data_IF_317810424206
#
_entry.id   IF_317810424206
#
_cell.length_a   1.000
_cell.length_b   1.000
_cell.length_c   1.000
_cell.angle_alpha   90.00
_cell.angle_beta   90.00
_cell.angle_gamma   90.00
#
_symmetry.space_group_name_H-M   'P 1'
#
loop_
_entity.id
_entity.type
_entity.pdbx_description
1 polymer ?
#
# COMPACT_ATOMS: atom_id res chain seq x y z
N UNK A 1 0.54 -9.30 -13.76
CA UNK A 1 1.95 -9.49 -13.41
C UNK A 1 2.12 -10.84 -12.85
N UNK A 2 1.01 -11.44 -12.20
CA UNK A 2 1.81 -12.72 -12.32
C UNK A 2 1.88 -14.04 -13.14
N UNK A 3 1.33 -13.89 -14.52
CA UNK A 3 2.11 -14.65 -15.24
C UNK A 3 3.58 -14.11 -16.27
N UNK A 4 4.39 -13.03 -15.63
CA UNK A 4 5.66 -12.69 -15.85
C UNK A 4 6.59 -13.27 -14.59
N UNK A 5 5.53 -13.61 -13.97
CA UNK A 5 6.76 -14.03 -12.27
C UNK A 5 6.20 -15.80 -12.09
N UNK A 6 5.90 -16.33 -13.08
CA UNK A 6 5.65 -17.41 -12.97
C UNK A 6 7.01 -18.44 -13.26
N UNK A 7 7.03 -19.45 -12.44
CA UNK A 7 6.19 -20.50 -11.52
C UNK A 7 6.50 -19.29 -10.55
N UNK A 8 5.54 -18.96 -9.38
CA UNK A 8 5.47 -18.74 -8.11
C UNK A 8 6.04 -19.21 -6.94
N UNK A 9 6.36 -19.17 -6.16
CA UNK A 9 6.65 -20.03 -4.63
C UNK A 9 5.71 -21.25 -4.35
N UNK A 10 5.45 -21.96 -4.29
CA UNK A 10 4.48 -22.95 -4.24
C UNK A 10 3.82 -22.70 -2.86
N UNK A 11 2.69 -23.17 -2.28
CA UNK A 11 1.98 -23.50 -1.12
C UNK A 11 1.73 -21.79 -1.10
N UNK A 12 1.51 -21.22 -1.79
CA UNK A 12 1.26 -19.59 -1.35
C UNK A 12 -0.24 -19.14 -1.82
N UNK A 13 -1.00 -18.84 -1.31
CA UNK A 13 -2.34 -18.67 -1.51
C UNK A 13 -2.49 -17.34 -1.45
N UNK A 14 -3.90 -17.02 -1.87
CA UNK A 14 -4.46 -15.23 -2.31
C UNK A 14 -5.64 -15.29 -1.98
N UNK A 15 -6.25 -14.58 -0.44
CA UNK A 15 -7.78 -14.27 0.03
C UNK A 15 -8.28 -12.73 -0.73
N UNK A 16 -9.59 -12.23 -1.09
CA UNK A 16 -10.00 -10.98 -2.08
C UNK A 16 -9.09 -10.10 -1.18
N UNK A 17 -8.96 -9.04 -1.94
CA UNK A 17 -8.61 -7.57 -1.19
C UNK A 17 -9.36 -6.74 -0.88
N UNK A 18 -9.21 -5.82 -0.34
CA UNK A 18 -10.11 -4.78 0.17
C UNK A 18 -10.82 -3.58 -0.49
N UNK A 19 -10.74 -3.61 -1.34
CA UNK A 19 -11.40 -2.91 -2.26
C UNK A 19 -12.75 -2.14 -1.97
N UNK A 20 -13.20 -1.58 -1.15
CA UNK A 20 -14.47 -1.37 -1.19
C UNK A 20 -15.00 -0.60 -2.29
N UNK A 21 -15.14 0.34 -3.26
CA UNK A 21 -15.44 0.19 -4.18
C UNK A 21 -15.52 -0.41 -5.42
N UNK A 22 -14.79 -1.36 -5.53
CA UNK A 22 -15.68 -2.63 -6.55
C UNK A 22 -15.96 -3.86 -5.23
N UNK A 23 -16.40 -4.24 -4.18
CA UNK A 23 -16.71 -4.40 -3.32
C UNK A 23 -17.46 -5.94 -3.97
N UNK A 24 -17.64 -6.95 -4.12
CA UNK A 24 -18.07 -8.02 -4.26
C UNK A 24 -19.48 -8.12 -3.75
N UNK A 25 -20.91 -8.10 -3.84
CA UNK A 25 -22.39 -8.22 -3.21
C UNK A 25 -22.77 -6.76 -2.87
N UNK A 26 -23.78 -7.16 -1.80
CA UNK A 26 -24.46 -5.82 -0.85
C UNK A 26 -23.71 -5.81 0.60
N UNK A 27 -22.96 -5.20 0.77
CA UNK A 27 -22.54 -5.01 1.84
C UNK A 27 -22.98 -2.97 2.21
N UNK A 28 -23.14 -3.32 3.63
CA UNK A 28 -23.73 -2.25 3.92
C UNK A 28 -22.89 -1.22 4.36
N UNK A 29 -21.69 -2.18 4.70
CA UNK A 29 -20.65 -0.50 5.52
C UNK A 29 -19.58 -0.92 4.91
N UNK A 30 -18.45 -0.54 5.05
CA UNK A 30 -16.77 -0.77 4.65
C UNK A 30 -16.14 -1.92 5.89
N UNK A 31 -17.08 -2.01 7.02
CA UNK A 31 -16.83 -2.81 8.42
C UNK A 31 -16.98 -4.02 8.40
N UNK A 32 -18.18 -4.46 7.68
CA UNK A 32 -19.09 -5.76 7.32
C UNK A 32 -18.36 -6.37 5.52
N UNK A 33 -17.78 -5.38 4.85
CA UNK A 33 -16.97 -5.60 3.45
C UNK A 33 -15.60 -6.58 4.20
N UNK A 34 -15.26 -5.49 5.16
CA UNK A 34 -13.78 -5.69 5.49
C UNK A 34 -13.73 -7.23 6.70
N UNK A 35 -14.46 -7.24 7.77
CA UNK A 35 -14.85 -8.57 8.49
C UNK A 35 -14.90 -9.55 7.31
N UNK A 36 -16.01 -9.38 6.49
CA UNK A 36 -16.27 -10.62 5.43
C UNK A 36 -14.74 -10.87 4.39
N UNK A 37 -13.96 -9.82 4.26
CA UNK A 37 -12.65 -10.37 3.49
C UNK A 37 -11.73 -11.01 4.24
N UNK A 38 -11.65 -10.84 5.91
CA UNK A 38 -11.02 -11.58 6.68
C UNK A 38 -10.95 -13.14 6.66
N UNK A 39 -12.51 -13.06 7.17
CA UNK A 39 -13.02 -14.39 7.40
C UNK A 39 -12.59 -15.34 5.86
N UNK A 40 -12.84 -14.97 4.72
CA UNK A 40 -11.56 -15.60 3.30
C UNK A 40 -10.53 -15.97 3.66
N UNK A 41 -9.80 -15.66 4.88
CA UNK A 41 -8.24 -15.87 5.40
C UNK A 41 -8.79 -17.38 5.96
N UNK A 42 -9.90 -16.94 6.98
CA UNK A 42 -10.18 -18.11 7.58
C UNK A 42 -10.76 -19.50 7.30
N UNK A 43 -11.53 -19.19 5.95
CA UNK A 43 -11.94 -20.34 4.98
C UNK A 43 -10.54 -20.97 4.05
N UNK A 44 -10.10 -20.20 4.44
CA UNK A 44 -8.28 -21.03 3.10
C UNK A 44 -8.15 -21.63 4.17
N UNK A 45 -7.35 -21.04 5.29
CA UNK A 45 -6.73 -21.99 6.52
C UNK A 45 -7.33 -23.09 6.86
N UNK A 46 -8.70 -23.01 6.75
CA UNK A 46 -9.57 -24.41 7.01
C UNK A 46 -9.43 -25.56 5.97
N UNK A 47 -9.08 -24.78 4.65
CA UNK A 47 -9.09 -25.75 3.77
C UNK A 47 -8.04 -26.53 3.49
N UNK A 48 -6.92 -25.58 3.74
CA UNK A 48 -5.69 -26.05 3.93
C UNK A 48 -4.87 -26.86 4.55
N UNK A 49 -5.68 -26.79 5.70
CA UNK A 49 -5.64 -27.23 7.00
C UNK A 49 -4.30 -26.30 7.74
N UNK A 50 -5.03 -25.93 8.96
CA UNK A 50 -4.32 -24.97 9.70
C UNK A 50 -2.78 -25.58 10.05
N UNK A 51 -2.27 -27.06 10.76
CA UNK A 51 -1.21 -27.01 10.70
C UNK A 51 0.02 -27.18 9.73
N UNK A 52 -0.51 -26.80 8.65
CA UNK A 52 0.53 -26.41 7.51
C UNK A 52 0.38 -24.53 7.00
N UNK A 53 -0.58 -23.76 7.76
CA UNK A 53 -0.32 -22.76 6.93
C UNK A 53 0.36 -21.62 8.13
N UNK A 54 1.63 -20.81 7.82
CA UNK A 54 2.57 -20.42 8.19
C UNK A 54 2.56 -19.13 9.05
N UNK A 55 1.85 -18.43 7.63
CA UNK A 55 1.90 -16.86 8.31
C UNK A 55 0.81 -16.20 6.93
N UNK A 56 0.04 -15.12 7.49
CA UNK A 56 -0.35 -14.06 6.59
C UNK A 56 0.53 -13.55 6.23
N UNK A 57 0.48 -12.72 5.16
CA UNK A 57 0.94 -11.33 4.66
C UNK A 57 -0.03 -10.50 4.25
N UNK A 58 0.02 -9.13 4.86
CA UNK A 58 -1.03 -7.83 4.49
C UNK A 58 0.32 -7.12 4.12
N UNK A 59 -0.37 -5.72 3.60
CA UNK A 59 -0.05 -4.84 3.22
C UNK A 59 -1.05 -3.47 3.91
N UNK A 60 -0.53 -2.62 5.12
CA UNK A 60 -2.08 -1.93 5.64
C UNK A 60 -2.52 -0.73 4.96
N UNK A 61 -1.85 -0.33 3.62
CA UNK A 61 -2.36 -0.20 2.43
C UNK A 61 -1.96 -0.83 1.26
N UNK A 62 -2.71 -1.67 0.43
CA UNK A 62 -2.22 -2.37 -0.50
C UNK A 62 -2.08 -1.64 -1.63
N UNK A 63 -0.71 -1.54 -2.07
CA UNK A 63 -0.20 -0.85 -3.46
C UNK A 63 -0.72 -1.09 -4.97
N UNK A 64 -0.64 -2.81 -4.42
CA UNK A 64 -1.20 -3.20 -5.80
C UNK A 64 -2.77 -3.15 -5.90
N UNK A 65 -2.73 -2.77 -7.31
CA UNK A 65 -4.60 -2.39 -7.54
C UNK A 65 -5.23 -0.98 -7.76
N UNK A 66 -3.93 -0.41 -6.64
CA UNK A 66 -3.90 1.06 -6.31
C UNK A 66 -4.52 1.42 -5.13
N UNK A 67 -3.77 1.42 -3.96
CA UNK A 67 -3.80 1.85 -2.49
C UNK A 67 -5.18 2.05 -1.98
N UNK A 68 -5.43 0.23 -1.77
CA UNK A 68 -6.39 -0.27 -1.23
C UNK A 68 -6.19 -0.25 0.35
N UNK A 69 -7.14 0.85 1.35
CA UNK A 69 -7.36 0.52 2.35
C UNK A 69 -8.57 -0.34 2.58
N UNK A 70 -7.97 -0.85 4.37
CA UNK A 70 -9.48 -1.43 4.56
C UNK A 70 -9.67 -1.17 5.96
N UNK A 71 -10.90 -1.15 6.39
CA UNK A 71 -11.57 -0.77 7.44
C UNK A 71 -11.14 -1.49 8.56
N UNK A 72 -10.55 -0.93 10.00
CA UNK A 72 -10.11 -1.46 11.01
C UNK A 72 -9.99 -3.09 11.66
N UNK A 73 -11.32 -2.65 11.28
CA UNK A 73 -12.45 -4.49 11.71
C UNK A 73 -11.43 -5.31 10.75
N UNK A 74 -11.02 -5.70 9.63
CA UNK A 74 -10.30 -6.59 8.78
C UNK A 74 -9.08 -6.79 9.54
N UNK A 75 -8.56 -5.96 10.13
CA UNK A 75 -6.96 -6.37 10.59
C UNK A 75 -7.17 -6.94 12.25
N UNK A 76 -8.38 -6.00 12.91
CA UNK A 76 -8.26 -7.11 13.91
C UNK A 76 -8.78 -8.66 13.61
N UNK A 77 -9.83 -8.92 12.72
CA UNK A 77 -10.18 -10.25 12.65
C UNK A 77 -8.99 -11.07 11.95
N UNK A 78 -8.20 -10.45 11.23
CA UNK A 78 -7.18 -11.38 10.90
C UNK A 78 -6.06 -11.26 11.85
N UNK A 79 -6.18 -10.56 12.97
CA UNK A 79 -5.33 -10.84 14.65
C UNK A 79 -5.83 -12.21 15.13
N UNK A 80 -7.39 -12.11 15.32
CA UNK A 80 -7.99 -12.89 15.87
C UNK A 80 -7.88 -14.51 15.15
N UNK A 81 -7.65 -14.36 13.56
CA UNK A 81 -7.83 -15.90 12.87
C UNK A 81 -6.14 -16.65 14.15
N UNK A 82 -5.63 -15.49 13.49
CA UNK A 82 -3.95 -15.69 13.37
C UNK A 82 -3.77 -16.45 14.97
N UNK A 83 -4.69 -15.44 16.12
CA UNK A 83 -3.99 -16.15 17.31
C UNK A 83 -4.96 -17.58 17.29
N UNK A 84 -6.28 -17.97 17.20
CA UNK A 84 -7.19 -19.21 16.76
C UNK A 84 -6.51 -20.27 16.73
N UNK A 85 -5.44 -20.17 16.16
CA UNK A 85 -4.99 -21.38 14.67
C UNK A 85 -3.25 -21.15 15.00
N UNK A 86 -2.63 -20.65 15.81
CA UNK A 86 -1.23 -20.14 16.07
C UNK A 86 -0.22 -19.97 14.58
N UNK A 87 -1.02 -19.06 14.06
CA UNK A 87 -0.61 -18.58 12.28
C UNK A 87 0.24 -16.95 12.68
N UNK A 88 1.50 -16.90 11.79
CA UNK A 88 1.79 -15.65 12.53
C UNK A 88 1.21 -14.41 11.13
N UNK A 89 0.90 -13.30 11.57
CA UNK A 89 0.63 -11.94 11.30
C UNK A 89 1.83 -11.26 10.62
N UNK A 90 2.05 -10.97 9.42
CA UNK A 90 3.08 -10.11 8.97
C UNK A 90 2.55 -8.94 8.22
N UNK A 91 2.93 -7.89 8.18
CA UNK A 91 3.27 -6.64 7.85
C UNK A 91 4.03 -6.05 7.01
N UNK A 92 3.51 -6.22 5.77
CA UNK A 92 4.44 -5.73 4.59
C UNK A 92 4.52 -3.81 4.60
N UNK A 93 5.12 -3.34 5.53
CA UNK A 93 5.27 -1.43 5.57
C UNK A 93 6.19 -1.32 4.53
N UNK A 94 6.88 -2.09 3.60
CA UNK A 94 7.89 -1.45 2.67
C UNK A 94 7.48 -0.20 2.23
N UNK A 95 6.68 0.35 2.03
CA UNK A 95 5.81 1.46 1.36
C UNK A 95 5.24 2.62 2.66
N UNK A 96 4.39 2.14 3.18
CA UNK A 96 3.75 2.49 4.40
C UNK A 96 4.45 2.87 5.44
N UNK A 97 5.55 2.09 5.84
CA UNK A 97 6.49 2.82 6.94
C UNK A 97 6.91 4.14 6.68
N UNK A 98 7.67 4.58 7.86
CA UNK A 98 8.41 6.02 7.59
C UNK A 98 7.64 6.85 7.43
N UNK A 99 6.23 7.29 8.09
CA UNK A 99 5.97 8.58 8.27
C UNK A 99 4.97 8.67 7.16
N UNK A 100 4.79 7.61 5.70
CA UNK A 100 3.81 7.82 4.68
C UNK A 100 2.52 8.06 4.82
N UNK A 101 1.86 7.62 6.25
CA UNK A 101 0.37 7.25 6.46
C UNK A 101 0.37 8.27 7.74
N UNK A 102 0.83 9.15 8.23
CA UNK A 102 1.23 10.53 9.16
C UNK A 102 1.47 9.56 10.53
N UNK A 103 1.95 8.23 10.46
CA UNK A 103 2.14 7.40 12.20
C UNK A 103 3.86 7.19 11.23
N UNK A 104 4.59 6.58 12.07
CA UNK A 104 6.33 6.22 11.74
C UNK A 104 5.30 4.93 11.13
N UNK A 105 4.98 4.16 11.44
CA UNK A 105 4.39 2.74 10.49
C UNK A 105 2.58 2.78 10.56
N UNK A 106 2.12 2.57 9.67
CA UNK A 106 0.69 2.25 9.47
C UNK A 106 -0.04 1.38 10.10
N UNK A 107 0.61 0.28 10.62
CA UNK A 107 0.36 -0.82 11.88
C UNK A 107 -0.52 -0.15 13.29
N UNK A 108 0.74 1.24 13.38
CA UNK A 108 0.01 2.11 14.70
C UNK A 108 -1.42 3.04 14.14
N UNK A 109 -1.47 3.43 13.17
CA UNK A 109 -2.82 3.91 12.86
C UNK A 109 -4.00 2.67 12.69
N UNK A 110 -3.85 1.77 12.07
CA UNK A 110 -4.45 0.80 11.72
C UNK A 110 -4.64 -0.03 12.65
N UNK A 111 -4.50 -0.24 14.38
CA UNK A 111 -4.16 -1.01 15.25
C UNK A 111 -3.83 -2.48 14.51
N UNK A 112 -2.99 -2.69 13.96
CA UNK A 112 -2.48 -4.07 13.41
C UNK A 112 -1.26 -4.31 14.45
N UNK A 113 -1.50 -5.41 15.10
CA UNK A 113 -0.19 -5.67 15.83
C UNK A 113 0.43 -7.21 15.19
N UNK A 114 1.38 -7.26 14.22
CA UNK A 114 2.17 -8.25 13.74
C UNK A 114 3.18 -8.88 14.47
N UNK A 115 3.18 -10.17 14.28
CA UNK A 115 4.52 -11.05 14.60
C UNK A 115 5.58 -10.45 14.02
N UNK A 116 5.34 -10.44 12.58
CA UNK A 116 6.83 -9.63 12.20
C UNK A 116 6.42 -8.44 10.89
N UNK A 117 7.33 -7.83 10.98
CA UNK A 117 6.98 -6.50 10.19
C UNK A 117 8.85 -6.07 8.99
N UNK A 118 7.80 -6.30 7.89
CA UNK A 118 8.65 -5.88 6.67
C UNK A 118 9.16 -4.60 6.44
N UNK A 119 10.44 -3.49 6.68
CA UNK A 119 10.68 -2.40 6.09
C UNK A 119 11.96 -2.53 4.91
N UNK A 120 11.54 -0.96 3.95
CA UNK A 120 12.18 -0.87 2.94
C UNK A 120 12.21 0.35 2.76
N UNK A 121 12.92 0.98 1.75
CA UNK A 121 12.54 2.31 1.25
C UNK A 121 12.56 3.77 1.90
N UNK A 122 11.96 3.86 2.46
CA UNK A 122 11.58 4.83 3.70
C UNK A 122 12.86 4.74 4.53
N UNK A 123 12.90 3.78 5.01
CA UNK A 123 14.09 3.43 5.88
C UNK A 123 15.43 4.25 5.52
N UNK A 124 15.67 4.25 4.88
CA UNK A 124 17.10 5.37 3.77
C UNK A 124 16.79 6.55 3.23
N UNK A 125 15.29 6.85 3.14
CA UNK A 125 14.52 7.54 2.09
C UNK A 125 15.34 7.10 0.59
N UNK A 126 15.91 6.15 0.04
CA UNK A 126 16.21 5.47 -0.83
C UNK A 126 17.92 5.88 -1.20
N UNK A 127 18.56 6.65 -0.46
CA UNK A 127 19.74 7.25 -0.94
C UNK A 127 20.91 5.92 -0.77
N UNK A 128 20.46 4.23 -0.29
CA UNK A 128 21.26 3.35 0.07
C UNK A 128 20.15 2.37 0.28
N UNK A 129 20.29 0.80 -0.74
CA UNK A 129 19.75 -0.20 -0.04
C UNK A 129 19.73 -0.47 0.87
N UNK A 130 18.67 -0.65 1.75
CA UNK A 130 18.42 -1.52 3.01
C UNK A 130 16.97 -1.89 3.07
N UNK A 131 16.92 -2.75 3.35
CA UNK A 131 15.47 -3.69 4.17
C UNK A 131 15.58 -4.39 5.34
N UNK A 132 14.69 -4.25 6.62
CA UNK A 132 14.65 -4.71 7.68
C UNK A 132 13.54 -5.46 7.72
N UNK A 133 13.62 -6.67 8.42
CA UNK A 133 13.02 -7.46 9.35
C UNK A 133 12.50 -7.34 10.79
N UNK A 134 11.73 -6.80 11.18
CA UNK A 134 11.78 -6.87 12.42
C UNK A 134 10.62 -7.99 13.29
N UNK A 135 11.02 -8.73 14.06
CA UNK A 135 10.43 -9.47 14.86
C UNK A 135 9.92 -9.28 15.91
N UNK A 136 8.48 -9.74 16.82
CA UNK A 136 8.53 -10.13 18.23
C UNK A 136 9.89 -10.70 18.98
N UNK A 137 9.90 -10.26 20.79
CA UNK A 137 11.02 -11.11 21.27
C UNK A 137 10.31 -12.68 21.35
N UNK A 138 9.03 -12.77 21.41
CA UNK A 138 8.61 -14.30 21.02
C UNK A 138 9.23 -15.10 20.24
N UNK A 139 9.47 -14.82 18.76
CA UNK A 139 10.00 -15.17 17.74
C UNK A 139 11.20 -15.20 17.86
N UNK A 140 12.00 -14.53 18.33
CA UNK A 140 13.59 -14.17 18.45
C UNK A 140 14.08 -14.69 19.24
N UNK A 141 13.52 -14.93 20.67
CA UNK A 141 13.91 -15.35 22.09
C UNK A 141 14.54 -17.31 21.73
N UNK A 142 13.86 -18.29 20.52
CA UNK A 142 14.69 -19.38 20.18
C UNK A 142 15.86 -19.15 19.59
N UNK A 143 16.40 -18.63 19.10
CA UNK A 143 17.50 -18.05 18.35
C UNK A 143 18.86 -17.69 19.32
N UNK A 144 17.90 -17.09 20.86
CA UNK A 144 18.67 -16.52 21.60
C UNK A 144 19.69 -17.62 23.29
N UNK A 145 18.32 -18.70 22.94
CA UNK A 145 18.19 -19.55 24.02
C UNK A 145 18.74 -21.00 24.04
N UNK A 146 19.62 -21.03 22.70
CA UNK A 146 19.83 -22.62 22.91
C UNK A 146 20.44 -23.05 21.14
N UNK A 147 20.89 -23.81 20.93
CA UNK A 147 21.22 -24.38 19.79
C UNK A 147 20.83 -23.92 18.17
N UNK A 148 19.75 -23.22 17.99
CA UNK A 148 19.14 -22.73 17.30
C UNK A 148 19.66 -21.47 16.61
N UNK A 149 19.79 -21.66 15.03
CA UNK A 149 20.32 -20.92 14.45
C UNK A 149 19.60 -20.10 12.88
N UNK A 150 19.39 -18.75 12.89
CA UNK A 150 19.00 -18.71 11.95
C UNK A 150 19.82 -18.87 10.58
N UNK A 151 19.23 -19.77 9.80
CA UNK A 151 20.37 -20.56 8.55
C UNK A 151 19.96 -19.77 7.18
N UNK A 152 20.02 -18.52 7.52
CA UNK A 152 19.72 -17.08 6.12
C UNK A 152 20.10 -15.73 6.56
N UNK A 153 20.88 -15.10 5.67
CA UNK A 153 21.74 -14.08 5.53
C UNK A 153 21.98 -13.06 3.78
N UNK A 154 22.11 -12.62 3.72
CA UNK A 154 23.09 -11.88 2.74
C UNK A 154 24.02 -11.03 2.79
N UNK A 155 25.02 -11.17 1.66
CA UNK A 155 26.67 -10.70 2.18
C UNK A 155 26.70 -9.40 2.54
N UNK A 156 25.64 -8.68 2.07
CA UNK A 156 25.72 -7.53 2.57
C UNK A 156 24.51 -6.86 3.77
N UNK A 157 24.00 -7.78 4.11
CA UNK A 157 23.22 -7.47 5.29
C UNK A 157 24.34 -6.66 6.71
N UNK A 158 23.39 -5.92 7.55
CA UNK A 158 24.13 -4.82 7.92
C UNK A 158 24.99 -4.03 7.37
N UNK A 159 25.28 -3.93 6.31
CA UNK A 159 26.14 -2.74 5.76
C UNK A 159 26.47 -1.21 6.20
N UNK A 160 27.82 -1.17 7.04
CA UNK A 160 27.94 -0.32 8.01
C UNK A 160 27.72 0.95 7.40
N UNK A 161 28.00 1.51 6.16
CA UNK A 161 27.13 2.79 5.18
C UNK A 161 25.80 2.95 5.22
N UNK A 162 24.82 1.90 4.65
CA UNK A 162 23.83 1.61 4.65
C UNK A 162 22.89 1.82 6.01
N UNK A 163 23.62 1.42 6.86
CA UNK A 163 23.52 1.27 8.38
C UNK A 163 23.70 3.38 9.07
N UNK A 164 24.47 3.47 8.53
CA UNK A 164 24.57 4.59 8.63
C UNK A 164 23.76 5.90 7.95
N UNK A 165 23.41 5.56 6.79
CA UNK A 165 22.53 6.34 5.80
C UNK A 165 21.17 6.00 6.78
N UNK A 166 20.82 5.06 7.15
CA UNK A 166 19.26 4.85 7.82
C UNK A 166 19.73 5.78 8.97
N UNK A 167 20.37 5.76 9.95
CA UNK A 167 20.22 6.65 10.90
C UNK A 167 20.18 7.88 10.96
N UNK A 168 20.92 8.39 10.32
CA UNK A 168 20.98 10.01 9.56
C UNK A 168 19.56 10.28 9.10
N UNK A 169 19.36 8.99 8.07
CA UNK A 169 17.64 9.42 8.19
C UNK A 169 16.79 9.44 8.72
N UNK A 170 16.72 9.16 10.33
CA UNK A 170 15.79 8.90 11.22
C UNK A 170 15.80 10.18 12.16
N UNK A 171 17.06 10.84 12.24
CA UNK A 171 17.36 11.40 13.01
C UNK A 171 16.81 12.86 12.06
N UNK A 172 16.69 13.08 10.95
CA UNK A 172 15.60 14.11 9.78
C UNK A 172 14.67 13.77 9.84
N UNK A 173 14.23 12.47 9.95
CA UNK A 173 12.25 12.51 10.39
C UNK A 173 12.18 13.40 11.46
N UNK A 174 12.47 12.88 12.71
CA UNK A 174 12.65 13.78 13.97
C UNK A 174 13.19 15.01 14.04
N UNK A 175 14.13 15.56 13.39
CA UNK A 175 14.09 17.35 13.01
C UNK A 175 13.74 18.01 12.39
N UNK A 176 12.79 17.49 11.33
CA UNK A 176 12.00 18.12 10.46
C UNK A 176 10.68 17.72 10.27
N UNK A 177 10.18 16.98 11.65
CA UNK A 177 8.71 16.69 11.99
C UNK A 177 7.96 16.00 10.86
N UNK A 178 8.39 15.29 10.00
CA UNK A 178 8.07 14.99 8.73
C UNK A 178 6.94 13.70 8.54
N UNK A 179 7.07 13.01 10.09
CA UNK A 179 5.61 12.45 10.46
C UNK A 179 3.93 13.27 10.80
N UNK A 180 4.94 14.22 11.44
CA UNK A 180 3.67 15.06 11.91
C UNK A 180 3.32 16.09 10.70
N UNK A 181 3.82 16.13 9.95
CA UNK A 181 3.39 17.43 8.78
C UNK A 181 2.67 16.33 7.76
N UNK A 182 3.15 15.13 7.63
CA UNK A 182 1.85 14.39 6.85
C UNK A 182 0.51 13.98 7.95
N UNK A 183 0.81 13.73 9.01
CA UNK A 183 -0.33 13.97 10.14
C UNK A 183 -1.35 14.99 9.98
N UNK A 184 -0.80 16.11 10.03
CA UNK A 184 -1.83 17.37 9.74
C UNK A 184 -2.05 17.79 8.52
N UNK A 185 -1.52 17.19 7.54
CA UNK A 185 -1.66 17.55 5.84
C UNK A 185 -2.51 16.50 5.76
N UNK A 186 -2.59 15.44 6.01
CA UNK A 186 -3.06 14.22 4.98
C UNK A 186 -4.67 14.76 4.57
N UNK A 187 -5.64 14.84 5.74
CA UNK A 187 -7.16 15.63 5.48
C UNK A 187 -7.10 16.70 4.35
N UNK A 188 -6.20 17.66 4.65
CA UNK A 188 -6.08 18.44 3.37
C UNK A 188 -5.88 18.44 2.16
N UNK A 189 -4.60 17.20 2.29
CA UNK A 189 -4.30 16.75 1.21
C UNK A 189 -5.84 15.83 0.14
N UNK A 190 -6.37 14.65 1.01
CA UNK A 190 -7.06 14.40 0.36
C UNK A 190 -8.16 15.49 -0.53
N UNK A 191 -9.09 15.91 0.86
CA UNK A 191 -9.46 16.71 0.19
C UNK A 191 -9.28 17.61 -1.23
N UNK A 192 -8.14 18.18 -0.95
CA UNK A 192 -7.58 18.23 -2.49
C UNK A 192 -8.10 17.80 -3.61
N UNK A 193 -7.66 16.59 -3.56
CA UNK A 193 -7.69 15.32 -4.31
C UNK A 193 -8.90 15.00 -4.85
N UNK A 194 -10.21 15.25 -3.88
CA UNK A 194 -11.70 14.76 -3.87
C UNK A 194 -12.52 16.09 -4.59
N UNK A 195 -11.51 17.13 -5.02
CA UNK A 195 -12.04 18.07 -5.83
C UNK A 195 -12.17 17.52 -7.68
N UNK A 196 -11.68 16.31 -7.64
CA UNK A 196 -11.58 15.83 -9.03
C UNK A 196 -12.61 15.12 -9.24
N UNK A 197 -13.34 14.88 -8.69
CA UNK A 197 -14.61 13.99 -8.68
C UNK A 197 -15.73 14.42 -9.65
N UNK A 198 -15.41 16.23 -10.02
CA UNK A 198 -16.03 16.49 -10.99
C UNK A 198 -15.88 15.78 -12.53
N UNK A 199 -14.84 15.16 -12.51
CA UNK A 199 -13.93 14.84 -13.65
C UNK A 199 -14.92 13.33 -14.11
N UNK A 200 -15.22 13.44 -15.22
CA UNK A 200 -16.57 11.86 -15.52
C UNK A 200 -15.46 10.99 -15.49
N UNK A 201 -14.04 10.82 -15.97
CA UNK A 201 -13.22 9.97 -15.75
C UNK A 201 -12.92 9.27 -14.59
N UNK A 202 -12.53 10.27 -13.31
CA UNK A 202 -12.48 9.54 -11.83
C UNK A 202 -13.39 8.93 -11.06
N UNK A 203 -13.54 7.39 -11.13
CA UNK A 203 -14.20 6.88 -10.58
C UNK A 203 -14.64 6.83 -8.70
N UNK A 204 -13.06 6.91 -8.47
CA UNK A 204 -12.71 6.82 -6.92
C UNK A 204 -11.36 7.32 -6.62
N UNK A 205 -11.00 7.51 -5.54
CA UNK A 205 -10.27 8.55 -5.01
C UNK A 205 -9.64 7.60 -3.47
N UNK A 206 -8.48 6.67 -3.01
CA UNK A 206 -8.53 6.08 -2.20
C UNK A 206 -7.26 6.11 -1.47
N UNK A 207 -6.87 5.62 -0.39
CA UNK A 207 -5.47 5.96 0.43
C UNK A 207 -5.55 6.99 1.69
N UNK A 208 -4.43 7.07 2.10
CA UNK A 208 -4.33 7.93 3.70
C UNK A 208 -3.08 8.26 3.44
N UNK A 209 -2.81 9.22 4.49
CA UNK A 209 -2.02 10.25 4.43
C UNK A 209 -1.05 10.69 3.11
N UNK A 210 0.21 10.13 2.60
CA UNK A 210 0.55 10.66 1.48
C UNK A 210 0.75 9.98 0.54
N UNK A 211 -0.33 8.83 0.47
CA UNK A 211 -0.44 7.53 -0.30
C UNK A 211 -1.43 7.46 -0.99
N UNK A 212 -1.99 7.81 -2.09
CA UNK A 212 -3.22 8.12 -2.81
C UNK A 212 -3.15 7.28 -4.03
N UNK A 213 -4.16 6.85 -4.62
CA UNK A 213 -4.56 6.29 -6.14
C UNK A 213 -6.02 7.14 -6.49
N UNK A 214 -5.99 7.39 -7.76
CA UNK A 214 -7.32 7.68 -8.36
C UNK A 214 -7.44 6.86 -9.72
N UNK A 215 -8.99 5.87 -9.00
CA UNK A 215 -9.40 5.03 -10.15
C UNK A 215 -10.06 5.58 -11.16
N UNK A 216 -9.75 5.69 -12.40
CA UNK A 216 -9.88 5.83 -13.55
C UNK A 216 -10.97 5.27 -14.05
N UNK A 217 -12.47 4.89 -14.86
CA UNK A 217 -13.35 4.65 -15.12
C UNK A 217 -13.75 5.16 -16.56
N UNK A 218 -14.67 4.07 -17.39
CA UNK A 218 -15.28 4.51 -18.54
C UNK A 218 -16.60 5.77 -18.35
N UNK A 219 -17.53 4.97 -17.17
CA UNK A 219 -18.85 5.34 -16.91
C UNK A 219 -18.50 5.16 -14.90
N UNK A 220 -18.69 6.21 -14.41
CA UNK A 220 -18.95 6.81 -12.69
C UNK A 220 -20.41 5.43 -12.34
N UNK A 221 -21.53 5.24 -13.22
CA UNK A 221 -22.89 5.12 -12.64
C UNK A 221 -22.43 3.30 -12.71
N UNK A 222 -21.64 2.81 -13.90
CA UNK A 222 -21.70 1.42 -13.81
C UNK A 222 -20.08 0.73 -13.61
N UNK A 223 -19.31 1.95 -12.99
CA UNK A 223 -18.21 1.48 -13.14
C UNK A 223 -17.34 1.08 -13.86
N UNK A 224 -17.66 1.33 -15.04
CA UNK A 224 -17.29 0.38 -16.46
C UNK A 224 -15.36 0.67 -16.04
N UNK A 225 -14.79 -0.11 -16.59
CA UNK A 225 -13.58 -0.54 -16.85
C UNK A 225 -13.09 -0.15 -18.04
N UNK A 226 -12.07 0.16 -18.59
CA UNK A 226 -11.19 0.08 -19.85
C UNK A 226 -10.93 -1.21 -20.18
N UNK A 227 -10.98 -1.70 -21.37
CA UNK A 227 -10.43 -2.47 -22.07
C UNK A 227 -9.06 -2.41 -22.30
N UNK A 228 -8.04 -3.96 -21.86
CA UNK A 228 -6.97 -3.38 -22.24
C UNK A 228 -6.03 -2.40 -23.21
N UNK A 229 -6.10 -2.96 -24.92
CA UNK A 229 -5.65 -1.53 -25.57
C UNK A 229 -6.05 -0.33 -24.93
N UNK A 230 -7.52 0.03 -24.70
CA UNK A 230 -7.93 1.35 -23.92
C UNK A 230 -6.79 1.76 -22.68
N UNK A 231 -6.73 0.81 -22.28
CA UNK A 231 -6.06 1.02 -21.09
C UNK A 231 -4.58 1.46 -21.41
N UNK A 232 -3.96 0.58 -22.21
CA UNK A 232 -2.89 1.09 -22.70
C UNK A 232 -2.58 2.42 -22.93
N UNK A 233 -3.74 3.11 -24.34
CA UNK A 233 -3.26 3.80 -24.85
C UNK A 233 -3.68 5.34 -24.00
N UNK A 234 -4.39 4.92 -23.03
CA UNK A 234 -4.77 6.31 -21.77
C UNK A 234 -3.97 5.96 -20.76
N UNK A 235 -2.99 5.14 -20.10
CA UNK A 235 -2.29 5.02 -19.41
C UNK A 235 -0.87 5.08 -19.47
N UNK A 236 -0.36 4.46 -20.54
CA UNK A 236 1.23 4.41 -21.50
C UNK A 236 1.27 5.57 -22.53
N UNK A 237 0.35 5.39 -23.21
CA UNK A 237 0.61 6.28 -24.08
C UNK A 237 0.24 7.50 -24.24
N UNK A 238 -0.47 8.13 -23.10
CA UNK A 238 -1.37 9.30 -22.71
C UNK A 238 -0.74 9.74 -21.56
N UNK A 239 -1.21 9.57 -20.52
CA UNK A 239 -1.26 9.85 -19.13
C UNK A 239 0.07 9.96 -18.90
N UNK A 240 1.05 8.56 -18.90
CA UNK A 240 2.50 8.81 -17.86
C UNK A 240 3.23 9.83 -18.46
N UNK A 241 3.61 10.04 -20.30
CA UNK A 241 3.93 11.38 -20.45
C UNK A 241 3.59 12.72 -20.53
N UNK A 242 2.34 12.58 -20.57
CA UNK A 242 1.23 14.04 -19.94
C UNK A 242 1.72 14.68 -18.98
N UNK A 243 1.42 13.88 -17.92
CA UNK A 243 1.85 14.37 -16.50
C UNK A 243 3.14 14.49 -16.01
N UNK A 244 4.21 13.95 -16.71
CA UNK A 244 5.79 14.23 -16.72
C UNK A 244 5.88 15.78 -17.35
N UNK A 245 5.10 15.60 -18.76
CA UNK A 245 5.69 17.10 -19.25
C UNK A 245 5.00 18.50 -18.54
N UNK A 246 4.00 17.92 -17.58
CA UNK A 246 3.61 19.25 -17.14
C UNK A 246 3.99 19.21 -15.51
N UNK A 247 5.54 18.62 -15.20
CA UNK A 247 5.75 18.09 -14.45
C UNK A 247 5.17 17.57 -13.08
N UNK A 248 4.41 16.92 -13.09
CA UNK A 248 3.64 16.04 -12.23
C UNK A 248 4.59 14.63 -12.47
N UNK A 249 6.08 13.90 -11.83
CA UNK A 249 6.38 12.53 -11.73
C UNK A 249 5.54 11.55 -10.79
N UNK A 250 4.51 11.00 -11.65
CA UNK A 250 3.92 9.52 -10.87
C UNK A 250 3.75 8.70 -11.49
N UNK A 251 2.99 7.87 -10.68
CA UNK A 251 2.45 6.72 -11.77
C UNK A 251 1.22 6.22 -11.92
N UNK A 252 1.43 6.24 -13.57
CA UNK A 252 0.34 6.22 -14.37
C UNK A 252 0.51 4.88 -14.62
N UNK A 253 0.49 3.59 -14.47
CA UNK A 253 0.53 2.20 -15.11
C UNK A 253 -0.73 1.15 -14.58
N UNK A 254 -0.88 0.54 -15.68
CA UNK A 254 -1.63 -0.52 -15.70
C UNK A 254 -0.95 -2.40 -15.03
N UNK A 255 -1.52 -2.15 -13.53
CA UNK A 255 -1.05 -3.46 -12.61
C UNK A 255 -1.53 -4.10 -11.82
N UNK A 256 -2.82 -3.47 -12.78
CA UNK A 256 -4.09 -4.28 -12.45
C UNK A 256 -5.40 -3.85 -12.94
N UNK A 257 -5.74 -2.32 -12.57
CA UNK A 257 -7.01 -0.93 -12.62
C UNK A 257 -6.34 -0.05 -12.71
N UNK A 258 -7.11 0.92 -13.87
CA UNK A 258 -6.60 1.92 -14.28
C UNK A 258 -6.50 3.44 -13.34
N UNK A 259 -5.06 2.78 -12.64
CA UNK A 259 -5.05 4.15 -11.42
C UNK A 259 -3.69 4.87 -11.67
N UNK A 260 -3.99 6.10 -11.09
CA UNK A 260 -2.99 7.12 -11.00
C UNK A 260 -2.81 6.96 -9.42
N UNK A 261 -1.49 6.51 -9.05
CA UNK A 261 -0.93 6.91 -7.99
C UNK A 261 0.41 7.76 -7.69
N UNK A 262 -0.44 8.00 -6.63
CA UNK A 262 0.66 9.30 -5.71
C UNK A 262 1.03 9.36 -4.61
N UNK A 263 3.16 9.10 -4.44
CA UNK A 263 3.47 8.95 -3.30
C UNK A 263 4.38 10.10 -2.59
N UNK A 264 3.74 11.42 -3.14
CA UNK A 264 4.49 12.59 -3.23
C UNK A 264 5.99 12.87 -1.67
N UNK A 265 6.88 13.59 -2.18
CA UNK A 265 7.74 13.92 -1.17
C UNK A 265 6.74 13.82 0.50
N UNK A 266 6.95 13.60 1.90
CA UNK A 266 6.98 13.82 3.35
C UNK A 266 6.77 15.66 3.04
N UNK A 267 7.86 16.27 2.95
CA UNK A 267 8.41 17.88 3.27
C UNK A 267 6.70 18.47 2.73
N UNK A 268 6.34 18.03 1.73
CA UNK A 268 5.32 19.13 0.81
C UNK A 268 3.95 19.16 1.55
N UNK A 269 3.17 20.09 0.94
CA UNK A 269 2.69 21.04 1.60
C UNK A 269 0.96 21.63 0.87
N UNK A 270 0.29 22.68 1.10
CA UNK A 270 -1.27 23.08 0.81
C UNK A 270 -0.70 23.42 -0.36
N UNK A 271 0.80 24.24 -0.58
CA UNK A 271 1.30 24.84 -2.21
C UNK A 271 1.03 23.74 -3.00
N UNK A 272 1.89 22.25 -2.65
CA UNK A 272 2.26 21.61 -4.00
C UNK A 272 0.73 20.19 -3.61
N UNK A 273 -0.20 20.30 -2.76
CA UNK A 273 -1.20 19.89 -3.09
C UNK A 273 -2.31 20.50 -4.29
N UNK A 274 -2.30 21.78 -4.28
CA UNK A 274 -2.97 22.23 -5.31
C UNK A 274 -2.32 22.40 -6.45
N UNK A 275 -0.95 22.62 -6.74
CA UNK A 275 -0.53 21.97 -7.96
C UNK A 275 -0.64 20.78 -8.50
N UNK A 276 -0.37 19.65 -7.92
CA UNK A 276 -1.09 18.45 -7.89
C UNK A 276 -2.27 18.10 -8.45
N UNK A 277 -2.85 18.97 -7.98
CA UNK A 277 -4.18 19.02 -8.54
C UNK A 277 -4.50 19.32 -9.34
N UNK A 278 -4.18 20.70 -9.91
CA UNK A 278 -3.98 21.63 -11.10
C UNK A 278 -3.58 20.50 -12.38
N UNK A 279 -2.64 20.43 -12.07
CA UNK A 279 -1.74 19.44 -12.88
C UNK A 279 -2.91 18.53 -13.51
N UNK A 280 -3.40 17.53 -12.36
CA UNK A 280 -3.70 16.03 -12.92
C UNK A 280 -5.49 16.88 -13.49
N UNK A 281 -6.05 17.55 -13.31
CA UNK A 281 -7.30 17.68 -14.07
C UNK A 281 -6.79 18.73 -15.20
N UNK A 282 -6.19 19.48 -15.50
CA UNK A 282 -5.62 19.75 -16.73
C UNK A 282 -5.36 18.62 -18.13
N UNK A 283 -4.69 17.69 -17.23
CA UNK A 283 -4.43 16.28 -17.93
C UNK A 283 -5.82 15.04 -17.86
N UNK A 284 -6.46 15.01 -17.01
CA UNK A 284 -7.68 14.37 -17.09
C UNK A 284 -8.61 15.04 -17.85
N UNK A 285 -8.97 16.68 -17.81
CA UNK A 285 -10.07 16.79 -18.76
C UNK A 285 -9.86 16.51 -19.97
N UNK A 286 -9.05 16.44 -20.85
CA UNK A 286 -9.17 16.10 -22.31
C UNK A 286 -9.18 14.04 -22.39
N UNK A 287 -8.74 13.74 -21.20
CA UNK A 287 -8.33 12.26 -21.35
C UNK A 287 -9.55 11.10 -21.85
N UNK A 288 -10.39 11.31 -21.56
CA UNK A 288 -12.03 10.42 -22.23
C UNK A 288 -11.86 10.31 -23.78
N UNK A 289 -11.59 11.32 -24.32
CA UNK A 289 -10.96 11.01 -25.69
C UNK A 289 -9.79 10.65 -26.32
N UNK A 290 -9.34 10.32 -25.40
CA UNK A 290 -7.74 9.72 -26.09
C UNK A 290 -7.57 8.09 -25.99
N UNK A 291 -8.84 7.08 -25.65
CA UNK A 291 -9.04 5.65 -25.42
C UNK A 291 -9.49 5.27 -26.88
#
# INVERSE_FOLDING_TARGET
MKKMFEPLVPSTFRIPNTNWYRAPGSFKTEEEFGIWAANRAEEMILFEDPDTVAAIFVEPIQNSGGCFTAHPAYFKRLREICDKYDILLVADETITGFGRSGAMFACERYGIEPDMMITAKGITSSYQPLGALLLTERLFEPFTTGTNILAHGYTFAAHPVACAVALENLDVFDEEDLVGNVARNSALFKKTLEKLYDLPIVGNIRGDGYFFAIELVKDKKTKETFTAPEREKLLRGYLAGKLLEEGLYCRADDRGDSVIQLAPPLTIGPKEFNEIEQILRKVLTPAMSKF
#
